data_IF_856065059161
#
_entry.id   IF_856065059161
#
_cell.length_a   1.000
_cell.length_b   1.000
_cell.length_c   1.000
_cell.angle_alpha   90.00
_cell.angle_beta   90.00
_cell.angle_gamma   90.00
#
_symmetry.space_group_name_H-M   'P 1'
#
loop_
_entity.id
_entity.type
_entity.pdbx_description
1 polymer ?
#
# COMPACT_ATOMS: atom_id res chain seq x y z
N UNK A 1 5.78 71.10 0.67
CA UNK A 1 6.92 70.69 0.45
C UNK A 1 6.69 69.48 1.10
N UNK A 2 6.65 67.89 -0.08
CA UNK A 2 7.48 66.55 0.26
C UNK A 2 6.67 66.11 1.47
N UNK A 3 6.19 64.84 0.44
CA UNK A 3 5.51 63.06 0.53
C UNK A 3 5.81 62.42 2.11
N UNK A 4 5.42 61.68 2.29
CA UNK A 4 5.39 59.91 3.22
C UNK A 4 4.23 59.42 2.27
N UNK A 5 4.46 58.73 1.32
CA UNK A 5 4.56 57.44 1.26
C UNK A 5 3.36 56.23 1.70
N UNK A 6 2.68 56.12 -0.19
CA UNK A 6 1.58 54.73 0.03
C UNK A 6 2.43 53.64 0.19
N UNK A 7 1.69 52.69 1.07
CA UNK A 7 1.94 51.71 0.90
C UNK A 7 1.19 50.60 0.72
N UNK A 8 1.28 49.25 -0.16
CA UNK A 8 1.02 48.92 -1.39
C UNK A 8 0.07 47.82 -1.02
N UNK A 9 -1.72 48.17 -1.03
CA UNK A 9 -2.63 47.39 -1.12
C UNK A 9 -2.00 45.48 -1.81
N UNK A 10 -1.30 44.85 -1.07
CA UNK A 10 -1.30 43.37 -1.69
C UNK A 10 -1.05 41.88 -0.35
N UNK A 11 -2.55 41.11 -0.04
CA UNK A 11 -2.64 40.89 0.67
C UNK A 11 -3.48 39.78 0.60
N UNK A 12 -3.67 39.22 -0.46
CA UNK A 12 -4.44 37.81 -0.62
C UNK A 12 -5.46 37.73 -0.51
N UNK A 13 -6.42 37.42 -1.22
CA UNK A 13 -7.79 36.58 -1.50
C UNK A 13 -7.19 35.43 -1.32
N UNK A 14 -7.41 34.87 -0.28
CA UNK A 14 -7.18 33.53 -0.39
C UNK A 14 -8.65 33.04 -0.89
N UNK A 15 -8.70 32.63 -1.57
CA UNK A 15 -9.64 31.76 -2.63
C UNK A 15 -9.60 30.15 -1.48
N UNK A 16 -10.35 29.87 -0.61
CA UNK A 16 -10.89 28.76 -0.03
C UNK A 16 -10.93 28.32 -0.95
N UNK A 17 -10.74 27.44 -2.70
CA UNK A 17 -11.00 26.27 -2.70
C UNK A 17 -10.56 25.16 -1.92
N UNK A 18 -11.56 25.00 -0.77
CA UNK A 18 -11.96 23.52 -0.37
C UNK A 18 -12.16 22.78 -1.66
N UNK A 19 -11.21 22.34 -2.20
CA UNK A 19 -11.60 20.97 -3.12
C UNK A 19 -11.93 20.02 -2.06
N UNK A 20 -12.98 19.67 -2.03
CA UNK A 20 -13.24 18.38 -1.51
C UNK A 20 -13.05 17.55 -2.65
N UNK A 21 -11.29 17.01 -2.81
CA UNK A 21 -11.86 15.70 -3.75
C UNK A 21 -13.09 14.36 -3.24
N UNK A 22 -14.29 14.68 -3.79
CA UNK A 22 -14.80 13.64 -3.91
C UNK A 22 -14.22 12.33 -3.59
N UNK A 23 -14.29 11.60 -3.54
CA UNK A 23 -13.69 9.77 -3.67
C UNK A 23 -14.22 9.64 -4.70
N UNK A 24 -14.10 10.04 -6.01
CA UNK A 24 -14.05 8.91 -7.23
C UNK A 24 -13.32 8.67 -7.36
N UNK A 25 -12.33 7.02 -6.60
CA UNK A 25 -12.37 6.33 -6.85
C UNK A 25 -13.06 5.84 -7.51
N UNK A 26 -12.48 5.83 -9.15
CA UNK A 26 -13.16 4.74 -9.64
C UNK A 26 -12.06 3.78 -9.28
N UNK A 27 -13.54 2.82 -8.92
CA UNK A 27 -12.61 1.83 -7.76
C UNK A 27 -12.32 0.95 -9.13
N UNK A 28 -10.95 0.95 -9.29
CA UNK A 28 -10.42 -0.05 -10.31
C UNK A 28 -10.57 -1.41 -10.17
N UNK A 29 -10.75 -1.76 -9.10
CA UNK A 29 -10.85 -2.81 -8.88
C UNK A 29 -12.24 -3.09 -8.55
N UNK A 30 -12.94 -3.95 -8.87
CA UNK A 30 -14.34 -4.46 -8.93
C UNK A 30 -14.11 -5.07 -7.66
N UNK A 31 -15.86 -5.09 -6.61
CA UNK A 31 -15.84 -5.86 -6.04
C UNK A 31 -16.16 -7.34 -5.35
N UNK A 32 -15.21 -8.20 -5.19
CA UNK A 32 -15.57 -9.27 -5.23
C UNK A 32 -14.07 -10.25 -4.86
N UNK A 33 -14.10 -11.86 -4.91
CA UNK A 33 -13.00 -12.78 -4.49
C UNK A 33 -12.28 -12.90 -5.76
N UNK A 34 -11.19 -12.59 -5.59
CA UNK A 34 -9.98 -12.70 -6.64
C UNK A 34 -8.62 -13.77 -6.17
N UNK A 35 -8.17 -14.21 -7.18
CA UNK A 35 -6.76 -15.07 -6.43
C UNK A 35 -5.72 -13.74 -6.79
N UNK A 36 -4.84 -13.95 -5.87
CA UNK A 36 -3.95 -13.14 -5.77
C UNK A 36 -2.22 -13.91 -5.40
N UNK A 37 -1.54 -13.21 -5.22
CA UNK A 37 0.03 -14.05 -5.32
C UNK A 37 0.65 -12.73 -3.65
N UNK A 38 1.25 -13.15 -2.57
CA UNK A 38 1.53 -12.45 -1.87
C UNK A 38 2.81 -12.74 -1.86
N UNK A 39 4.69 -11.92 -1.73
CA UNK A 39 5.16 -11.70 -1.32
C UNK A 39 5.82 -11.25 -0.38
N UNK A 40 6.66 -11.82 0.70
CA UNK A 40 7.39 -11.52 1.89
C UNK A 40 8.42 -11.27 1.47
N UNK A 41 8.86 -10.19 0.72
CA UNK A 41 10.55 -10.24 1.27
C UNK A 41 11.32 -9.43 2.43
N UNK A 42 12.50 -9.42 2.95
CA UNK A 42 13.21 -8.90 3.99
C UNK A 42 13.74 -7.81 2.94
N UNK A 43 13.99 -6.30 3.91
CA UNK A 43 14.69 -5.35 2.91
C UNK A 43 16.10 -5.57 3.24
N UNK A 44 16.53 -5.62 2.16
CA UNK A 44 18.33 -5.22 2.12
C UNK A 44 18.75 -4.56 3.50
N UNK A 45 19.34 -5.52 4.16
CA UNK A 45 19.87 -4.61 5.62
C UNK A 45 21.52 -4.17 4.89
N UNK A 46 22.47 -3.14 5.20
CA UNK A 46 23.34 -2.88 4.75
C UNK A 46 24.75 -4.13 5.04
N UNK A 47 24.33 -5.24 5.64
CA UNK A 47 24.84 -6.33 5.54
C UNK A 47 24.89 -7.35 4.44
N UNK A 48 24.15 -6.89 3.31
CA UNK A 48 24.06 -7.64 1.88
C UNK A 48 23.87 -9.03 1.97
N UNK A 49 22.96 -9.53 2.97
CA UNK A 49 22.28 -10.51 3.03
C UNK A 49 21.02 -10.44 2.14
N UNK A 50 21.09 -11.21 0.85
CA UNK A 50 19.96 -12.24 -0.20
C UNK A 50 19.01 -12.46 0.64
N UNK A 51 17.96 -11.61 0.43
CA UNK A 51 16.64 -11.88 1.61
C UNK A 51 15.63 -12.91 1.29
N UNK A 52 15.27 -13.87 2.50
CA UNK A 52 14.11 -14.60 2.34
C UNK A 52 13.49 -14.12 1.44
N UNK A 53 12.93 -14.35 0.59
CA UNK A 53 11.71 -14.16 -0.40
C UNK A 53 10.77 -15.72 0.18
N UNK A 54 9.75 -15.53 0.68
CA UNK A 54 8.36 -16.26 0.84
C UNK A 54 7.60 -15.70 -0.33
N UNK A 55 6.93 -16.69 -0.99
CA UNK A 55 5.46 -16.27 -1.83
C UNK A 55 4.61 -17.35 -1.72
N UNK A 56 3.38 -16.83 -1.45
CA UNK A 56 2.45 -17.73 -1.70
C UNK A 56 1.05 -16.91 -2.44
N UNK A 57 -0.04 -18.42 -2.85
CA UNK A 57 -1.02 -18.16 -3.58
C UNK A 57 -2.09 -17.94 -2.21
N UNK A 58 -2.58 -16.74 -2.23
CA UNK A 58 -3.70 -16.59 -1.18
C UNK A 58 -4.93 -16.18 -2.44
N UNK A 59 -6.34 -16.18 -1.67
CA UNK A 59 -7.72 -15.78 -1.98
C UNK A 59 -8.07 -14.52 -1.25
N UNK A 60 -8.07 -13.20 -1.82
CA UNK A 60 -8.62 -12.26 -1.60
C UNK A 60 -10.21 -11.61 -1.64
N UNK A 61 -10.57 -10.99 -0.86
CA UNK A 61 -11.67 -10.67 -0.76
C UNK A 61 -11.88 -8.88 -0.92
N UNK A 62 -12.63 -8.20 -1.96
CA UNK A 62 -11.93 -6.65 -2.10
C UNK A 62 -13.76 -6.04 -2.07
N UNK A 63 -13.95 -4.92 -1.37
CA UNK A 63 -14.79 -4.26 -0.96
C UNK A 63 -14.48 -2.77 -0.93
N UNK A 64 -15.36 -2.16 -2.43
CA UNK A 64 -14.56 -0.55 -2.22
C UNK A 64 -13.30 -0.08 -2.53
N UNK A 65 -12.33 -1.38 -3.18
CA UNK A 65 -11.16 -1.22 -3.64
C UNK A 65 -10.06 -1.58 -2.74
N UNK A 66 -10.84 -1.91 -1.36
CA UNK A 66 -10.03 -2.13 -0.02
C UNK A 66 -10.05 -3.86 -0.17
N UNK A 67 -8.66 -4.38 0.31
CA UNK A 67 -8.96 -6.02 1.01
C UNK A 67 -9.13 -6.17 2.77
N UNK A 68 -10.58 -6.34 2.68
CA UNK A 68 -11.49 -7.25 3.70
C UNK A 68 -11.41 -8.36 3.96
N UNK A 69 -10.28 -9.64 3.22
CA UNK A 69 -10.36 -10.72 3.91
C UNK A 69 -8.77 -11.22 3.00
N UNK A 70 -8.35 -11.38 3.54
CA UNK A 70 -7.34 -12.95 2.82
C UNK A 70 -6.99 -14.37 3.30
N UNK A 71 -7.74 -15.26 2.66
CA UNK A 71 -7.34 -16.55 2.64
C UNK A 71 -6.33 -17.08 2.34
N UNK A 72 -5.17 -17.60 3.05
CA UNK A 72 -4.04 -18.32 2.74
C UNK A 72 -4.21 -19.84 2.64
N UNK A 73 -3.56 -20.84 1.34
CA UNK A 73 -3.67 -21.84 1.31
C UNK A 73 -1.92 -22.50 2.26
N UNK A 74 -1.74 -21.66 2.38
CA UNK A 74 -0.38 -22.11 3.74
C UNK A 74 0.31 -20.58 4.82
N UNK A 75 0.45 -21.29 6.10
CA UNK A 75 0.92 -20.71 7.17
C UNK A 75 2.03 -20.27 6.54
N UNK A 76 2.29 -18.62 6.92
CA UNK A 76 3.65 -18.48 7.44
C UNK A 76 3.85 -17.18 6.21
N UNK A 77 3.16 -16.00 5.62
CA UNK A 77 3.42 -15.27 4.94
C UNK A 77 3.25 -13.47 5.59
N UNK A 78 2.48 -14.04 6.82
CA UNK A 78 1.77 -12.61 7.55
C UNK A 78 0.95 -12.03 6.80
N UNK A 79 0.24 -12.79 5.44
CA UNK A 79 -0.51 -11.54 4.82
C UNK A 79 -1.63 -10.79 5.54
N UNK A 80 -1.88 -10.61 6.76
CA UNK A 80 -2.67 -9.70 7.19
C UNK A 80 -2.30 -8.86 7.84
N UNK A 81 -0.97 -8.26 7.17
CA UNK A 81 -0.19 -6.60 7.12
C UNK A 81 -1.15 -6.13 5.81
N UNK A 82 -1.73 -6.63 4.93
CA UNK A 82 -2.11 -6.10 4.08
C UNK A 82 -3.83 -5.41 3.86
N UNK A 83 -4.29 -6.09 5.15
CA UNK A 83 -5.53 -6.15 5.50
C UNK A 83 -6.30 -4.30 6.10
N UNK A 84 -7.28 -4.46 5.13
CA UNK A 84 -7.79 -2.89 5.11
C UNK A 84 -6.59 -1.78 4.21
N UNK A 85 -6.11 -2.27 3.55
CA UNK A 85 -5.53 -1.20 2.83
C UNK A 85 -6.03 -1.51 1.05
N UNK A 86 -6.13 -0.12 0.71
CA UNK A 86 -6.62 -0.04 -0.69
C UNK A 86 -5.58 -0.54 -2.17
N UNK A 87 -5.95 -0.72 -2.68
CA UNK A 87 -4.99 -1.31 -4.05
C UNK A 87 -4.71 -0.12 -5.30
N UNK A 88 -3.84 -0.30 -5.40
CA UNK A 88 -3.18 0.37 -6.81
C UNK A 88 -3.18 -0.46 -7.92
N UNK A 89 -3.27 0.11 -9.53
CA UNK A 89 -3.01 -0.51 -10.51
C UNK A 89 -1.45 -0.43 -10.88
N UNK A 90 -0.40 -1.34 -11.43
CA UNK A 90 0.44 -0.92 -12.21
C UNK A 90 0.07 -0.81 -13.28
N UNK A 91 1.36 -0.35 -14.23
CA UNK A 91 1.37 -0.22 -15.58
C UNK A 91 1.23 -1.43 -16.15
N UNK A 92 1.34 -2.69 -15.99
CA UNK A 92 0.65 -4.21 -16.76
C UNK A 92 -0.99 -3.63 -16.52
N UNK A 93 -1.54 -3.44 -15.59
CA UNK A 93 -3.03 -3.47 -15.40
C UNK A 93 -3.27 -4.49 -14.36
N UNK A 94 -2.09 -4.62 -13.37
CA UNK A 94 -2.59 -5.35 -12.17
C UNK A 94 -3.20 -4.55 -10.72
N UNK A 95 -3.68 -5.02 -10.07
CA UNK A 95 -3.93 -4.87 -8.77
C UNK A 95 -2.85 -5.19 -8.23
N UNK A 96 -1.89 -4.24 -7.34
CA UNK A 96 -1.22 -4.45 -5.87
C UNK A 96 -1.55 -3.75 -5.19
N UNK A 97 -1.01 -3.69 -3.81
CA UNK A 97 -0.43 -2.92 -2.71
C UNK A 97 0.78 -4.00 -1.49
N UNK A 98 1.25 -2.79 -1.39
CA UNK A 98 2.41 -3.45 -0.57
C UNK A 98 2.37 -2.73 0.87
N UNK A 99 3.05 -3.08 1.90
CA UNK A 99 3.03 -3.02 3.55
C UNK A 99 4.39 -3.44 4.03
N UNK A 100 5.41 -2.26 4.56
CA UNK A 100 6.69 -2.97 5.55
C UNK A 100 5.74 -3.07 6.75
N UNK A 101 6.58 -4.16 7.39
CA UNK A 101 6.57 -4.15 9.39
C UNK A 101 7.83 -4.82 9.37
N UNK A 102 8.22 -4.69 10.77
CA UNK A 102 9.10 -5.29 11.45
C UNK A 102 8.95 -6.00 11.79
N UNK A 103 9.32 -7.58 11.85
CA UNK A 103 9.31 -8.72 12.58
C UNK A 103 10.49 -9.30 13.23
N UNK A 104 10.58 -9.56 14.49
CA UNK A 104 11.09 -9.84 15.46
C UNK A 104 11.01 -11.07 16.38
N UNK A 105 11.68 -12.42 16.28
CA UNK A 105 11.39 -13.46 17.56
C UNK A 105 11.81 -12.80 18.73
N UNK A 106 11.12 -12.89 19.21
CA UNK A 106 10.93 -12.34 20.79
C UNK A 106 11.51 -13.58 21.86
N UNK A 107 11.29 -14.70 21.32
CA UNK A 107 11.79 -15.75 22.40
C UNK A 107 13.31 -15.93 21.83
N UNK A 108 13.70 -15.21 21.07
CA UNK A 108 15.68 -15.11 20.78
C UNK A 108 15.67 -14.02 20.89
N UNK A 109 16.60 -14.17 22.32
CA UNK A 109 17.44 -12.57 22.19
C UNK A 109 18.63 -12.44 21.56
N UNK A 110 18.62 -13.17 20.55
CA UNK A 110 19.94 -12.91 19.33
C UNK A 110 19.36 -12.82 18.29
N UNK A 111 17.91 -12.73 18.27
CA UNK A 111 17.30 -11.83 16.59
C UNK A 111 17.27 -10.48 16.98
N UNK A 112 18.09 -9.90 16.48
CA UNK A 112 17.97 -8.34 15.93
C UNK A 112 16.93 -7.90 15.12
N UNK A 113 15.30 -8.68 14.17
CA UNK A 113 14.70 -8.49 13.87
C UNK A 113 14.97 -7.75 12.61
N UNK A 114 14.03 -7.72 11.93
CA UNK A 114 13.90 -7.35 10.11
C UNK A 114 13.08 -6.41 10.16
N UNK A 115 12.86 -5.68 8.92
CA UNK A 115 12.17 -5.05 8.13
C UNK A 115 11.88 -5.94 6.97
N UNK A 116 10.41 -6.44 6.92
CA UNK A 116 10.28 -7.10 5.80
C UNK A 116 9.02 -6.30 4.88
N UNK A 117 8.84 -6.30 3.78
CA UNK A 117 7.99 -5.84 2.42
C UNK A 117 7.38 -6.52 2.58
N UNK A 118 5.56 -6.83 2.56
CA UNK A 118 4.73 -7.50 2.32
C UNK A 118 4.22 -7.07 0.71
N UNK A 119 3.82 -7.52 -0.48
CA UNK A 119 3.37 -7.16 -1.50
C UNK A 119 2.54 -8.49 -1.64
N UNK A 120 0.56 -7.80 -1.98
CA UNK A 120 0.03 -8.33 -3.12
C UNK A 120 -0.08 -8.09 -4.26
N UNK A 121 -0.55 -9.14 -4.95
CA UNK A 121 -0.49 -8.65 -6.35
C UNK A 121 -1.94 -9.61 -7.21
N UNK A 122 -3.06 -8.90 -7.51
CA UNK A 122 -3.93 -9.99 -8.40
C UNK A 122 -3.62 -9.69 -9.71
N UNK A 123 -3.43 -10.41 -10.74
CA UNK A 123 -3.30 -10.72 -12.43
C UNK A 123 -4.22 -9.85 -12.63
N UNK A 124 -4.17 -9.00 -13.65
CA UNK A 124 -4.96 -8.23 -14.67
C UNK A 124 -5.85 -9.69 -15.27
N UNK A 125 -5.34 -10.92 -15.32
CA UNK A 125 -6.01 -11.79 -16.33
C UNK A 125 -7.22 -12.47 -15.15
N UNK A 126 -7.24 -12.09 -14.14
CA UNK A 126 -8.08 -12.41 -12.83
C UNK A 126 -9.33 -11.39 -12.77
N UNK A 127 -8.89 -9.80 -12.50
CA UNK A 127 -9.70 -8.88 -12.35
C UNK A 127 -10.90 -8.90 -13.86
N UNK A 128 -10.75 -9.67 -14.95
CA UNK A 128 -11.39 -9.57 -15.49
C UNK A 128 -12.37 -10.65 -15.93
N UNK A 129 -11.88 -11.77 -15.32
CA UNK A 129 -13.19 -13.13 -15.00
C UNK A 129 -14.43 -12.74 -14.77
#
# INVERSE_FOLDING_TARGET
>A
MKNLKLLPLLGIVMCGLLSFTYFDHDNLVKDGTYNAMVKKGANRDGRGFTNNVYSTNVTVKIENGIIEQITANRDNVNAEKLLHLPLNIDSKGNAFVEATDYEQNVYNKRDEGRFYTYKLTIKKTELVK
#
